data_IF_717356470438
#
_entry.id   IF_717356470438
#
_cell.length_a   1.000
_cell.length_b   1.000
_cell.length_c   1.000
_cell.angle_alpha   90.00
_cell.angle_beta   90.00
_cell.angle_gamma   90.00
#
_symmetry.space_group_name_H-M   'P 1'
#
loop_
_entity.id
_entity.type
_entity.pdbx_description
1 polymer ?
#
# COMPACT_ATOMS: atom_id res chain seq x y z
N UNK A 1 4.47 29.79 -9.88
CA UNK A 1 3.25 29.90 -9.48
C UNK A 1 2.72 30.37 -10.55
N UNK A 2 1.01 29.35 -9.94
CA UNK A 2 -0.41 29.86 -11.08
C UNK A 2 -0.29 31.36 -10.77
N UNK A 3 -1.03 32.34 -12.01
CA UNK A 3 -0.83 33.47 -11.69
C UNK A 3 -2.07 34.00 -10.80
N UNK A 4 -1.53 35.00 -9.87
CA UNK A 4 -2.42 35.33 -8.85
C UNK A 4 -3.49 35.94 -9.61
N UNK A 5 -4.57 35.65 -9.03
CA UNK A 5 -6.39 36.27 -9.70
C UNK A 5 -6.47 37.07 -8.94
N UNK A 6 -6.86 37.99 -9.72
CA UNK A 6 -7.07 39.77 -8.82
C UNK A 6 -8.58 39.30 -8.67
N UNK A 7 -9.16 40.21 -7.87
CA UNK A 7 -10.68 39.83 -7.33
C UNK A 7 -11.63 40.62 -8.00
N UNK A 8 -10.64 41.30 -9.25
CA UNK A 8 -11.80 41.75 -10.51
C UNK A 8 -12.40 40.19 -11.48
N UNK A 9 -11.42 39.05 -11.63
CA UNK A 9 -11.49 37.87 -11.99
C UNK A 9 -12.30 36.89 -11.22
N UNK A 10 -12.58 37.00 -9.50
CA UNK A 10 -13.46 35.84 -9.50
C UNK A 10 -14.78 36.05 -10.23
N UNK A 11 -15.15 37.15 -10.48
CA UNK A 11 -17.04 37.64 -10.94
C UNK A 11 -16.90 37.46 -12.37
N UNK A 12 -16.20 36.44 -13.16
CA UNK A 12 -16.29 35.87 -14.43
C UNK A 12 -17.00 34.43 -14.65
N UNK A 13 -17.90 33.93 -13.96
CA UNK A 13 -18.20 32.58 -14.37
C UNK A 13 -16.89 31.47 -15.14
N UNK A 14 -15.65 31.82 -14.91
CA UNK A 14 -14.90 30.53 -15.00
C UNK A 14 -15.10 29.26 -13.81
N UNK A 15 -14.51 28.24 -14.59
CA UNK A 15 -14.00 27.13 -14.13
C UNK A 15 -15.53 26.73 -13.22
N UNK A 16 -16.80 26.85 -13.83
CA UNK A 16 -18.35 26.26 -13.69
C UNK A 16 -18.54 24.62 -14.82
N UNK A 17 -17.34 24.52 -15.48
CA UNK A 17 -17.53 23.28 -16.10
C UNK A 17 -17.15 22.74 -15.42
N UNK A 18 -16.82 21.25 -15.80
CA UNK A 18 -16.21 19.78 -15.48
C UNK A 18 -14.74 19.96 -15.84
N UNK A 19 -14.26 20.66 -16.89
CA UNK A 19 -12.66 20.16 -17.51
C UNK A 19 -11.75 21.04 -16.44
N UNK A 20 -10.53 20.44 -16.41
CA UNK A 20 -9.55 20.44 -15.15
C UNK A 20 -8.24 20.87 -16.15
N UNK A 21 -7.83 22.21 -15.97
CA UNK A 21 -7.21 23.46 -16.77
C UNK A 21 -5.73 22.28 -16.32
N UNK A 22 -4.60 21.51 -17.60
CA UNK A 22 -3.80 21.38 -17.60
C UNK A 22 -2.21 22.51 -17.67
N UNK A 23 -1.16 21.72 -17.08
CA UNK A 23 -0.13 22.88 -17.81
C UNK A 23 0.55 22.23 -19.07
N UNK A 24 0.08 21.39 -19.52
CA UNK A 24 0.33 20.69 -20.81
C UNK A 24 -0.14 20.53 -22.04
N UNK A 25 0.16 20.74 -23.38
CA UNK A 25 -0.99 20.68 -24.40
C UNK A 25 -1.43 19.42 -24.86
N UNK A 26 -2.46 19.32 -25.78
CA UNK A 26 -3.39 18.07 -25.78
C UNK A 26 -2.21 16.57 -26.04
N UNK A 27 -1.38 16.72 -27.01
CA UNK A 27 -0.77 15.76 -27.52
C UNK A 27 0.15 15.49 -26.35
N UNK A 28 0.40 16.14 -25.28
CA UNK A 28 1.40 15.51 -24.37
C UNK A 28 1.12 15.48 -23.39
N UNK A 29 -0.49 15.89 -22.52
CA UNK A 29 -0.85 15.58 -22.21
C UNK A 29 -1.62 13.79 -22.44
N UNK A 30 -2.13 13.66 -23.57
CA UNK A 30 -2.89 12.24 -24.00
C UNK A 30 -1.65 10.93 -23.97
N UNK A 31 -0.27 11.57 -24.64
CA UNK A 31 0.54 10.37 -24.09
C UNK A 31 0.80 10.42 -22.81
N UNK A 32 0.87 11.28 -21.80
CA UNK A 32 1.30 11.04 -20.65
C UNK A 32 -0.37 10.52 -19.47
N UNK A 33 -1.25 10.72 -20.24
CA UNK A 33 -2.84 10.04 -19.32
C UNK A 33 -2.38 8.83 -20.22
N UNK A 34 -2.29 8.23 -21.32
CA UNK A 34 -2.38 6.82 -21.64
C UNK A 34 -1.81 6.42 -20.98
N UNK A 35 -0.09 6.68 -20.63
CA UNK A 35 0.56 5.92 -19.99
C UNK A 35 0.68 5.73 -18.37
N UNK A 36 -0.02 6.82 -17.51
CA UNK A 36 -1.24 6.68 -16.35
C UNK A 36 -1.30 5.62 -16.28
N UNK A 37 -2.67 5.89 -17.43
CA UNK A 37 -3.93 4.82 -17.24
C UNK A 37 -3.26 3.52 -17.51
N UNK A 38 -2.61 2.54 -18.56
CA UNK A 38 -2.01 1.89 -18.45
C UNK A 38 -1.77 0.66 -17.12
N UNK A 39 -0.39 1.70 -16.87
CA UNK A 39 0.03 1.78 -15.14
C UNK A 39 -1.30 1.13 -14.24
N UNK A 40 -2.11 1.73 -14.48
CA UNK A 40 -2.74 1.50 -13.54
C UNK A 40 -3.81 0.58 -13.53
N UNK A 41 -4.12 0.35 -15.26
CA UNK A 41 -4.89 -1.18 -14.97
C UNK A 41 -4.30 -2.03 -15.04
N UNK A 42 -3.03 -2.13 -15.25
CA UNK A 42 -1.82 -3.41 -14.67
C UNK A 42 -1.86 -3.88 -13.28
N UNK A 43 -1.51 -2.56 -12.71
CA UNK A 43 -1.50 -2.57 -11.05
C UNK A 43 -2.85 -3.31 -10.43
N UNK A 44 -4.06 -3.03 -10.74
CA UNK A 44 -5.13 -3.80 -10.44
C UNK A 44 -5.46 -4.86 -11.46
N UNK A 45 -4.79 -5.52 -13.08
CA UNK A 45 -4.72 -6.73 -12.90
C UNK A 45 -3.78 -7.41 -12.14
N UNK A 46 -2.68 -7.69 -11.87
CA UNK A 46 -1.10 -8.21 -11.33
C UNK A 46 -1.96 -8.17 -9.90
N UNK A 47 -2.24 -7.21 -8.67
CA UNK A 47 -2.58 -6.98 -7.69
C UNK A 47 -4.09 -6.49 -6.77
N UNK A 48 -4.80 -6.15 -7.90
CA UNK A 48 -6.15 -5.95 -7.33
C UNK A 48 -5.75 -4.25 -6.42
N UNK A 49 -5.23 -4.00 -6.34
CA UNK A 49 -4.59 -2.96 -6.07
C UNK A 49 -4.59 -0.94 -6.80
N UNK A 50 -5.03 0.00 -6.08
CA UNK A 50 -5.18 1.18 -7.17
C UNK A 50 -4.07 1.36 -6.46
N UNK A 51 -3.47 2.58 -7.71
CA UNK A 51 -1.85 3.32 -7.32
C UNK A 51 -2.33 4.85 -8.23
N UNK A 52 -3.66 5.06 -8.51
CA UNK A 52 -3.92 6.42 -8.98
C UNK A 52 -4.75 7.17 -8.27
N UNK A 53 -4.46 8.39 -8.11
CA UNK A 53 -4.97 9.36 -6.79
C UNK A 53 -4.65 10.88 -7.39
N UNK A 54 -5.45 11.54 -7.07
CA UNK A 54 -5.19 12.95 -7.48
C UNK A 54 -5.02 13.49 -6.18
N UNK A 55 -4.00 14.24 -6.03
CA UNK A 55 -3.82 14.99 -5.34
C UNK A 55 -4.19 16.32 -5.11
N UNK A 56 -4.49 17.02 -4.18
CA UNK A 56 -5.29 18.12 -4.28
C UNK A 56 -4.72 18.95 -2.70
N UNK A 57 -3.90 20.25 -2.79
CA UNK A 57 -3.05 20.90 -2.57
C UNK A 57 -2.13 20.96 -1.52
N UNK A 58 -1.13 21.15 -1.35
CA UNK A 58 0.61 20.80 -1.07
C UNK A 58 0.61 21.85 0.31
N UNK A 59 1.02 20.88 1.46
CA UNK A 59 2.06 21.70 2.87
C UNK A 59 3.36 22.25 1.91
N UNK A 60 3.62 23.12 1.93
CA UNK A 60 5.14 23.66 1.72
C UNK A 60 5.71 23.81 3.21
N UNK A 61 6.43 23.35 3.67
CA UNK A 61 6.75 23.15 4.73
C UNK A 61 8.85 22.89 5.02
N UNK A 62 8.81 23.48 5.69
CA UNK A 62 10.70 23.14 5.96
C UNK A 62 11.03 22.76 7.33
N UNK A 63 12.59 22.01 6.62
CA UNK A 63 12.86 20.90 8.22
C UNK A 63 13.54 21.84 9.59
N UNK A 64 13.70 22.95 9.40
CA UNK A 64 14.04 23.80 10.03
C UNK A 64 14.27 25.15 10.32
N UNK A 65 14.08 26.55 10.98
CA UNK A 65 14.35 27.79 10.45
C UNK A 65 15.04 28.07 9.48
N UNK A 66 16.03 27.66 9.46
CA UNK A 66 16.94 28.05 8.83
C UNK A 66 17.75 27.63 7.67
N UNK A 67 16.57 26.70 6.96
CA UNK A 67 16.84 25.69 6.02
C UNK A 67 15.98 26.32 4.93
N UNK A 68 16.42 26.37 3.72
CA UNK A 68 15.84 27.05 2.89
C UNK A 68 15.42 26.34 1.76
N UNK A 69 15.29 25.20 1.62
CA UNK A 69 14.79 23.68 0.95
C UNK A 69 13.09 23.30 1.46
N UNK A 70 12.57 23.69 0.36
CA UNK A 70 10.94 23.75 0.72
C UNK A 70 10.61 22.32 0.57
N UNK A 71 9.85 21.53 1.21
CA UNK A 71 9.38 20.23 1.16
C UNK A 71 8.04 20.64 0.74
N UNK A 72 7.29 19.67 -0.33
CA UNK A 72 6.11 19.58 -0.44
C UNK A 72 5.49 17.70 -0.40
N UNK A 73 4.68 18.42 0.46
CA UNK A 73 3.58 16.96 1.11
C UNK A 73 2.36 17.41 0.72
N UNK A 74 1.53 16.53 0.12
CA UNK A 74 -0.09 16.15 -0.01
C UNK A 74 -0.67 15.93 1.17
N UNK A 75 -1.84 17.17 1.01
CA UNK A 75 -2.91 17.49 2.03
C UNK A 75 -4.17 16.42 2.27
N UNK A 76 -4.58 16.57 0.68
CA UNK A 76 -5.73 15.63 0.43
C UNK A 76 -6.01 15.32 -1.04
N UNK A 77 -5.50 13.93 -0.47
CA UNK A 77 -5.81 12.55 -1.61
C UNK A 77 -6.94 11.92 -1.98
N UNK A 78 -7.68 12.03 -3.29
CA UNK A 78 -8.82 10.98 -3.44
C UNK A 78 -8.34 10.12 -4.31
N UNK A 79 -8.75 8.72 -4.57
CA UNK A 79 -8.76 7.88 -5.03
C UNK A 79 -9.15 8.28 -6.47
N UNK A 80 -8.83 8.08 -7.27
CA UNK A 80 -9.55 8.19 -8.99
C UNK A 80 -8.89 6.97 -10.19
N UNK A 81 -9.88 7.00 -10.74
CA UNK A 81 -10.00 5.76 -12.28
C UNK A 81 -9.59 7.49 -13.41
N UNK A 82 -9.24 7.17 -14.39
CA UNK A 82 -8.68 7.48 -15.32
C UNK A 82 -9.40 6.91 -16.79
N UNK A 83 -10.72 7.22 -17.23
CA UNK A 83 -11.32 6.77 -18.52
C UNK A 83 -10.88 7.79 -19.45
N UNK A 84 -10.90 6.88 -20.83
CA UNK A 84 -10.21 7.25 -22.31
C UNK A 84 -11.70 7.51 -22.73
N UNK A 85 -11.88 8.66 -23.41
CA UNK A 85 -13.31 9.09 -24.08
C UNK A 85 -13.38 9.09 -25.17
N UNK A 86 -14.14 9.58 -26.22
CA UNK A 86 -14.24 9.54 -27.87
C UNK A 86 -12.46 10.15 -28.07
N UNK A 87 -11.78 9.98 -29.28
CA UNK A 87 -11.15 10.75 -30.15
C UNK A 87 -11.51 11.26 -30.75
N UNK A 88 -10.70 13.28 -30.48
CA UNK A 88 -11.30 14.29 -31.21
C UNK A 88 -10.64 14.50 -32.54
N UNK A 89 -11.21 14.42 -33.72
CA UNK A 89 -10.30 14.81 -34.87
C UNK A 89 -9.86 16.20 -34.79
N UNK A 90 -10.36 17.17 -34.38
CA UNK A 90 -9.89 18.52 -34.16
C UNK A 90 -8.40 18.97 -33.80
N UNK A 91 -7.87 17.86 -32.54
CA UNK A 91 -6.41 17.86 -31.64
C UNK A 91 -6.17 16.59 -32.24
N UNK A 92 -6.86 15.96 -32.73
CA UNK A 92 -5.88 14.34 -33.29
C UNK A 92 -5.68 13.92 -32.07
N UNK A 93 -5.87 13.81 -30.68
CA UNK A 93 -5.88 12.94 -29.71
C UNK A 93 -7.30 12.62 -28.95
N UNK A 94 -6.66 11.69 -27.85
CA UNK A 94 -8.05 11.33 -27.23
C UNK A 94 -8.17 12.05 -25.57
N UNK A 95 -9.36 12.43 -25.58
CA UNK A 95 -9.88 12.89 -24.54
C UNK A 95 -9.73 11.95 -23.52
N UNK A 96 -9.86 11.99 -21.75
CA UNK A 96 -9.73 11.44 -20.83
C UNK A 96 -10.67 12.48 -19.51
N UNK A 97 -11.12 11.52 -18.56
CA UNK A 97 -11.92 12.04 -17.64
C UNK A 97 -11.43 11.28 -16.68
N UNK A 98 -12.02 12.19 -15.53
CA UNK A 98 -11.44 11.61 -14.10
C UNK A 98 -12.32 11.32 -13.47
N UNK A 99 -12.50 9.88 -12.61
CA UNK A 99 -14.21 9.42 -11.68
C UNK A 99 -13.33 9.15 -10.54
N UNK A 100 -13.88 9.47 -9.41
CA UNK A 100 -13.39 9.18 -7.89
C UNK A 100 -14.06 8.36 -7.84
N UNK A 101 -13.49 7.10 -7.32
CA UNK A 101 -13.62 5.90 -6.88
C UNK A 101 -14.17 5.69 -6.01
N UNK A 102 -15.17 5.03 -5.20
CA UNK A 102 -15.61 4.73 -4.04
C UNK A 102 -14.87 4.14 -2.60
N UNK A 103 -13.60 4.45 -2.65
CA UNK A 103 -12.72 4.00 -1.93
C UNK A 103 -12.62 5.70 -0.77
N UNK A 104 -12.31 5.30 0.10
CA UNK A 104 -11.97 6.19 1.57
C UNK A 104 -11.09 6.88 1.11
N UNK A 105 -10.96 8.44 1.54
CA UNK A 105 -10.05 9.55 1.43
C UNK A 105 -9.02 8.85 2.30
N UNK A 106 -7.49 9.19 1.90
CA UNK A 106 -6.14 8.72 2.77
C UNK A 106 -5.90 10.16 3.18
N UNK A 107 -5.56 10.16 4.28
CA UNK A 107 -4.64 11.31 5.08
C UNK A 107 -2.87 10.62 5.16
N UNK A 108 -2.60 11.47 4.64
CA UNK A 108 -1.05 11.14 4.59
C UNK A 108 -0.17 10.75 6.04
N UNK A 109 -0.25 9.65 6.54
CA UNK A 109 0.18 9.06 7.23
C UNK A 109 1.54 9.61 7.70
N UNK A 110 2.38 9.60 6.72
CA UNK A 110 3.79 9.94 6.61
C UNK A 110 4.07 11.21 6.88
N UNK A 111 3.07 12.15 6.65
CA UNK A 111 3.60 13.87 6.96
C UNK A 111 2.87 13.89 9.01
N UNK A 112 1.75 12.65 8.73
CA UNK A 112 1.28 12.99 10.44
C UNK A 112 2.47 12.63 11.03
N UNK A 113 3.20 11.70 11.23
CA UNK A 113 4.10 10.97 11.86
C UNK A 113 5.50 11.99 11.40
N UNK A 114 5.56 12.69 10.66
CA UNK A 114 6.47 13.58 10.69
C UNK A 114 6.26 14.68 11.53
N UNK A 115 5.62 15.50 11.51
CA UNK A 115 4.85 16.40 11.92
C UNK A 115 4.47 16.74 13.54
N UNK A 116 4.16 15.24 13.91
CA UNK A 116 4.02 14.76 15.17
C UNK A 116 5.49 14.44 16.11
N UNK A 117 6.24 14.06 14.98
CA UNK A 117 7.62 13.58 15.55
C UNK A 117 9.23 14.58 15.85
N UNK A 118 9.01 15.49 15.03
CA UNK A 118 9.75 16.56 14.64
C UNK A 118 9.32 18.30 15.14
N UNK A 119 7.87 18.14 15.04
CA UNK A 119 7.15 19.63 15.10
C UNK A 119 6.22 19.37 16.36
N UNK A 120 5.78 18.18 17.03
CA UNK A 120 4.85 18.13 17.72
C UNK A 120 3.81 18.91 17.42
N UNK A 121 3.31 18.76 16.42
CA UNK A 121 2.35 19.17 15.29
C UNK A 121 1.50 17.93 15.22
N UNK A 122 0.05 17.84 15.59
CA UNK A 122 -0.62 16.82 14.98
C UNK A 122 -1.61 17.21 13.61
N UNK A 123 -1.14 16.22 12.60
CA UNK A 123 -1.89 16.27 11.39
C UNK A 123 -3.17 15.46 11.70
N UNK A 124 -4.62 16.59 11.06
CA UNK A 124 -5.66 16.04 11.01
C UNK A 124 -5.91 15.30 10.34
N UNK A 125 -6.91 13.94 11.04
CA UNK A 125 -7.62 13.02 9.84
C UNK A 125 -8.38 13.35 9.25
N UNK A 126 -8.83 12.83 7.64
CA UNK A 126 -9.37 13.82 6.71
C UNK A 126 -10.90 13.21 7.09
N UNK A 127 -11.82 13.80 7.32
CA UNK A 127 -13.29 13.06 7.56
C UNK A 127 -13.91 12.48 6.36
N UNK A 128 -14.65 11.67 5.75
CA UNK A 128 -15.10 11.07 4.93
C UNK A 128 -15.76 11.91 3.52
N UNK A 129 -16.71 13.04 4.30
CA UNK A 129 -17.44 13.85 3.95
C UNK A 129 -16.72 15.57 3.94
N UNK A 130 -15.49 15.65 4.28
CA UNK A 130 -14.80 16.69 4.13
C UNK A 130 -14.21 17.01 2.96
N UNK A 131 -14.66 18.47 1.97
CA UNK A 131 -13.79 19.21 1.31
C UNK A 131 -12.78 19.32 1.12
N UNK A 132 -11.88 19.56 0.29
CA UNK A 132 -10.25 20.26 0.24
C UNK A 132 -10.41 21.34 1.20
N UNK A 133 -11.14 22.46 0.97
CA UNK A 133 -11.75 23.80 1.34
C UNK A 133 -11.66 23.59 2.65
N UNK A 134 -12.63 22.63 3.32
CA UNK A 134 -12.89 22.59 4.53
C UNK A 134 -11.05 22.03 5.76
N UNK A 135 -11.18 21.23 4.84
CA UNK A 135 -9.27 20.76 5.50
C UNK A 135 -8.55 21.48 5.55
N UNK A 136 -8.52 22.37 4.22
CA UNK A 136 -7.35 23.40 4.26
C UNK A 136 -7.29 24.51 5.41
N UNK A 137 -8.47 25.08 5.87
CA UNK A 137 -8.83 25.93 6.56
C UNK A 137 -8.65 25.43 8.19
N UNK A 138 -8.77 23.97 7.87
CA UNK A 138 -8.53 23.28 9.49
C UNK A 138 -6.70 23.46 9.32
N UNK A 139 -6.21 22.93 8.85
CA UNK A 139 -4.74 22.86 8.58
C UNK A 139 -4.10 24.33 9.00
N UNK A 140 -4.82 25.26 8.36
CA UNK A 140 -4.43 26.96 8.34
C UNK A 140 -4.56 27.33 10.33
N UNK A 141 -5.59 26.62 10.59
CA UNK A 141 -5.97 27.15 11.85
C UNK A 141 -4.91 26.44 13.05
N UNK A 142 -4.68 24.85 12.91
CA UNK A 142 -4.17 23.85 13.62
C UNK A 142 -2.40 24.02 13.03
N UNK A 143 -2.23 24.18 12.48
CA UNK A 143 -0.70 23.71 11.51
C UNK A 143 -0.07 25.35 11.27
N UNK A 144 -0.73 26.10 10.26
CA UNK A 144 0.35 27.02 9.59
C UNK A 144 0.36 28.25 10.30
N UNK A 145 -0.68 28.20 11.38
CA UNK A 145 -0.66 29.51 12.13
C UNK A 145 0.14 29.73 13.38
N UNK A 146 1.00 28.90 13.90
CA UNK A 146 1.89 28.54 14.50
C UNK A 146 3.74 28.03 13.52
N UNK A 147 3.47 28.65 12.23
CA UNK A 147 4.53 28.11 11.43
C UNK A 147 4.33 29.62 10.46
N UNK A 148 4.83 30.08 10.30
CA UNK A 148 5.04 31.22 9.03
C UNK A 148 5.21 31.49 8.26
N UNK A 149 6.40 30.75 7.96
CA UNK A 149 7.30 30.03 6.63
C UNK A 149 6.27 29.19 5.60
N UNK A 150 5.12 28.28 6.94
CA UNK A 150 4.38 27.39 6.20
C UNK A 150 3.45 27.68 5.53
N UNK A 151 3.21 27.23 4.13
CA UNK A 151 2.14 27.76 3.60
C UNK A 151 1.07 26.06 2.99
N UNK A 152 -0.21 26.74 2.44
CA UNK A 152 -1.08 25.64 1.65
C UNK A 152 -0.54 26.03 -0.16
N UNK A 153 0.44 25.33 -0.93
CA UNK A 153 0.18 25.40 -2.04
C UNK A 153 -1.39 24.50 -2.81
N UNK A 154 -2.01 25.38 -3.04
CA UNK A 154 -3.20 25.12 -4.13
C UNK A 154 -2.50 24.57 -5.41
N UNK A 155 -2.40 23.46 -5.78
CA UNK A 155 -2.16 22.83 -6.85
C UNK A 155 -3.00 21.45 -6.66
N UNK A 156 -3.60 20.66 -8.17
CA UNK A 156 -3.61 19.37 -8.21
C UNK A 156 -2.44 18.33 -8.84
N UNK A 157 -2.59 17.27 -8.72
CA UNK A 157 -1.59 16.28 -9.36
C UNK A 157 -2.28 15.30 -9.25
N UNK A 158 -1.96 14.76 -10.68
CA UNK A 158 -2.41 13.44 -10.82
C UNK A 158 -1.60 12.50 -10.46
N UNK A 159 -1.38 11.39 -9.86
CA UNK A 159 0.10 10.78 -9.85
C UNK A 159 -0.09 9.44 -8.92
N UNK A 160 1.18 8.46 -9.25
CA UNK A 160 0.65 7.27 -8.60
C UNK A 160 1.60 6.93 -7.52
N UNK A 161 0.65 7.05 -6.21
CA UNK A 161 0.96 6.21 -5.16
C UNK A 161 0.72 4.52 -4.94
N UNK A 162 1.85 4.35 -4.07
CA UNK A 162 1.95 2.95 -3.39
C UNK A 162 1.83 3.22 -1.85
N UNK A 163 0.20 2.40 -1.23
CA UNK A 163 0.22 3.14 0.11
C UNK A 163 0.27 1.58 0.91
N UNK A 164 0.74 0.36 0.38
CA UNK A 164 0.91 -1.07 0.59
C UNK A 164 1.78 -1.28 1.81
N UNK A 165 2.73 -0.18 1.71
CA UNK A 165 3.20 -0.31 3.43
C UNK A 165 2.57 0.06 4.28
N UNK A 166 1.72 1.37 4.09
CA UNK A 166 1.09 2.10 4.96
C UNK A 166 0.10 1.18 5.74
N UNK A 167 -0.61 0.54 4.74
CA UNK A 167 -1.64 -0.82 5.30
C UNK A 167 -0.87 -1.31 6.53
N UNK A 168 0.49 -2.30 6.06
CA UNK A 168 1.14 -2.88 6.74
C UNK A 168 1.61 -2.16 8.26
N UNK A 169 2.10 -0.64 8.10
CA UNK A 169 2.14 -0.23 9.26
C UNK A 169 0.92 0.39 10.23
N UNK A 170 -0.02 0.15 9.43
CA UNK A 170 -1.46 0.63 10.31
C UNK A 170 -1.82 -0.80 10.87
N UNK A 171 -1.87 -1.99 10.62
CA UNK A 171 -1.48 -3.32 10.67
C UNK A 171 -0.93 -3.59 12.21
N UNK A 172 0.00 -2.94 12.53
CA UNK A 172 1.11 -2.96 13.46
C UNK A 172 0.38 -2.20 14.80
N UNK A 173 -0.69 -1.55 14.46
CA UNK A 173 -1.23 -0.66 15.53
C UNK A 173 -2.10 -1.85 16.57
N UNK A 174 -1.27 -2.01 18.26
CA UNK A 174 -2.32 -2.73 19.29
C UNK A 174 -3.19 -2.65 19.27
N UNK A 175 -4.19 -1.27 18.94
CA UNK A 175 -5.67 -0.57 19.14
C UNK A 175 -6.08 -1.60 18.12
N UNK A 176 -5.96 -1.99 17.03
CA UNK A 176 -6.94 -2.43 16.05
C UNK A 176 -6.75 -4.25 16.43
N UNK A 177 -6.36 -4.33 17.18
CA UNK A 177 -6.43 -6.05 17.44
C UNK A 177 -7.07 -5.85 18.23
N UNK A 178 -8.10 -7.50 18.48
CA UNK A 178 -9.07 -8.07 19.62
C UNK A 178 -7.93 -8.37 20.68
N UNK A 179 -8.26 -7.55 21.98
CA UNK A 179 -6.72 -7.98 22.91
C UNK A 179 -6.81 -9.90 23.21
N UNK A 180 -7.76 -10.46 22.94
CA UNK A 180 -7.69 -11.72 23.00
C UNK A 180 -6.37 -12.50 22.05
N UNK A 181 -6.44 -11.92 20.84
CA UNK A 181 -5.46 -11.85 19.38
C UNK A 181 -4.89 -10.84 19.45
N UNK A 182 -3.98 -10.36 20.20
CA UNK A 182 -3.06 -9.21 20.62
C UNK A 182 -1.75 -9.79 19.19
N UNK A 183 -1.23 -8.93 18.91
CA UNK A 183 0.11 -9.22 18.10
C UNK A 183 1.46 -10.18 18.65
N UNK A 184 1.20 -9.56 20.18
CA UNK A 184 2.33 -10.26 21.51
C UNK A 184 1.77 -11.39 22.08
N UNK A 185 0.89 -12.13 21.95
CA UNK A 185 0.16 -13.19 22.25
C UNK A 185 -0.02 -13.75 21.17
N UNK A 186 0.35 -13.88 19.88
CA UNK A 186 0.08 -14.71 18.66
C UNK A 186 1.41 -15.74 18.74
N UNK A 187 0.61 -16.86 18.39
CA UNK A 187 1.85 -18.20 19.17
C UNK A 187 3.05 -17.94 18.09
N UNK A 188 3.01 -17.43 16.84
CA UNK A 188 4.11 -17.60 15.83
C UNK A 188 4.74 -16.93 15.81
N UNK A 189 4.81 -15.00 16.62
CA UNK A 189 5.09 -14.36 16.30
C UNK A 189 5.73 -14.53 17.96
N UNK A 190 5.21 -14.93 19.30
CA UNK A 190 6.44 -15.73 20.02
C UNK A 190 7.42 -16.44 19.70
N UNK A 191 6.96 -17.61 18.82
CA UNK A 191 7.98 -18.83 18.37
C UNK A 191 9.40 -17.89 17.81
N UNK A 192 9.03 -17.06 17.04
CA UNK A 192 10.00 -15.73 16.02
C UNK A 192 10.45 -14.74 16.91
N UNK A 193 10.48 -14.48 18.06
CA UNK A 193 11.29 -14.14 18.75
C UNK A 193 12.00 -14.51 19.81
N UNK A 194 11.45 -15.95 20.35
CA UNK A 194 12.52 -17.29 20.79
C UNK A 194 11.85 -16.72 22.38
N UNK A 195 10.78 -16.65 22.44
CA UNK A 195 9.89 -16.80 23.58
C UNK A 195 9.39 -18.43 23.64
N UNK A 196 10.39 -19.24 24.02
CA UNK A 196 10.00 -20.59 24.19
C UNK A 196 9.54 -21.18 25.09
N UNK A 197 9.20 -20.35 25.97
CA UNK A 197 8.33 -20.54 27.18
C UNK A 197 6.65 -21.60 27.91
N UNK A 198 6.74 -21.70 26.27
CA UNK A 198 4.95 -22.24 26.56
C UNK A 198 5.11 -24.14 25.89
N UNK A 199 4.79 -24.50 27.24
CA UNK A 199 4.04 -26.14 27.26
C UNK A 199 3.58 -26.22 25.84
N UNK A 200 3.25 -25.74 24.42
CA UNK A 200 2.03 -25.72 23.84
C UNK A 200 2.88 -25.58 22.04
N UNK A 201 4.34 -25.12 22.13
CA UNK A 201 4.72 -25.13 21.17
C UNK A 201 5.23 -26.75 20.27
N UNK A 202 5.03 -27.03 19.00
CA UNK A 202 5.64 -28.10 18.52
C UNK A 202 7.05 -28.11 19.09
N UNK A 203 7.48 -29.20 20.05
CA UNK A 203 9.16 -29.16 20.46
C UNK A 203 10.05 -28.79 19.30
N UNK A 204 9.81 -28.09 17.69
CA UNK A 204 11.03 -28.13 17.31
C UNK A 204 10.79 -26.56 16.56
N UNK A 205 11.70 -25.90 16.96
CA UNK A 205 11.83 -24.68 16.72
C UNK A 205 13.09 -24.41 16.70
N UNK A 206 14.23 -25.76 16.06
CA UNK A 206 15.58 -25.68 15.56
C UNK A 206 15.13 -26.20 13.85
N UNK A 207 15.79 -25.35 12.84
CA UNK A 207 16.02 -26.27 12.04
C UNK A 207 15.77 -27.97 12.56
N UNK A 208 15.03 -28.64 11.74
CA UNK A 208 15.14 -30.28 12.02
C UNK A 208 15.61 -30.59 11.22
N UNK A 209 16.58 -31.42 11.46
CA UNK A 209 17.61 -32.27 11.09
C UNK A 209 16.84 -33.16 10.29
N UNK A 210 17.26 -33.53 8.83
CA UNK A 210 16.39 -34.06 7.98
C UNK A 210 16.04 -35.53 8.40
N UNK A 211 14.83 -35.46 8.07
CA UNK A 211 14.39 -36.87 8.63
C UNK A 211 15.16 -37.81 7.84
N UNK A 212 14.84 -39.46 8.53
CA UNK A 212 15.24 -40.26 8.35
C UNK A 212 14.54 -41.06 7.49
N UNK A 213 14.05 -40.40 6.40
CA UNK A 213 12.77 -41.26 5.45
C UNK A 213 12.82 -42.72 5.08
N UNK A 214 13.55 -43.24 5.78
CA UNK A 214 13.91 -44.76 5.06
C UNK A 214 13.38 -45.53 6.19
N UNK A 215 13.52 -44.73 7.55
CA UNK A 215 12.94 -45.06 8.77
C UNK A 215 11.09 -45.34 9.06
N UNK A 216 10.81 -44.51 8.43
CA UNK A 216 9.48 -44.08 8.31
C UNK A 216 8.34 -45.29 7.74
N UNK A 217 7.87 -46.10 8.40
CA UNK A 217 7.08 -47.58 8.40
C UNK A 217 6.13 -47.17 6.90
N UNK A 218 5.18 -45.75 6.84
CA UNK A 218 4.27 -45.65 6.13
C UNK A 218 4.27 -44.57 5.47
N UNK A 219 5.66 -44.12 4.72
CA UNK A 219 5.97 -42.70 4.41
C UNK A 219 5.17 -42.38 3.28
N UNK A 220 4.81 -43.31 2.28
CA UNK A 220 3.94 -43.51 1.07
C UNK A 220 2.72 -42.70 1.18
N UNK A 221 1.89 -43.70 2.01
CA UNK A 221 0.59 -43.55 2.78
C UNK A 221 0.39 -41.82 3.54
N UNK A 222 1.17 -41.21 4.34
CA UNK A 222 1.31 -40.81 5.24
C UNK A 222 1.37 -39.49 4.67
N UNK A 223 2.48 -39.49 3.81
CA UNK A 223 3.23 -38.44 2.95
C UNK A 223 3.72 -38.65 1.75
N UNK A 224 2.54 -38.67 0.92
CA UNK A 224 2.65 -38.88 -0.77
C UNK A 224 2.98 -37.69 -1.60
N UNK A 225 4.27 -38.61 -2.48
CA UNK A 225 4.57 -37.12 -3.44
C UNK A 225 4.41 -37.65 -4.62
N UNK A 226 3.91 -36.36 -5.80
CA UNK A 226 3.44 -36.11 -7.01
C UNK A 226 4.16 -35.90 -7.81
N UNK A 227 5.49 -35.00 -6.89
CA UNK A 227 6.69 -35.18 -8.31
C UNK A 227 8.15 -35.30 -7.60
N UNK A 228 9.54 -35.59 -7.86
CA UNK A 228 10.22 -36.01 -7.11
C UNK A 228 11.12 -35.04 -5.99
N UNK A 229 11.29 -35.28 -5.60
CA UNK A 229 11.60 -34.42 -4.19
C UNK A 229 12.99 -35.22 -3.80
N UNK A 230 14.11 -34.27 -3.18
CA UNK A 230 15.14 -34.56 -2.57
C UNK A 230 14.62 -34.96 -0.83
N UNK A 231 15.79 -35.06 -0.23
CA UNK A 231 15.69 -35.16 0.81
C UNK A 231 15.13 -34.13 2.22
N UNK A 232 15.51 -33.30 1.93
CA UNK A 232 15.78 -32.08 2.47
C UNK A 232 13.97 -31.43 2.04
N UNK A 233 13.29 -31.23 0.36
CA UNK A 233 11.95 -31.44 0.42
C UNK A 233 11.22 -32.64 1.21
N UNK A 234 11.42 -33.84 1.08
CA UNK A 234 10.87 -34.61 1.82
C UNK A 234 10.33 -34.16 3.11
N UNK A 235 11.68 -33.94 4.03
CA UNK A 235 11.73 -33.65 5.28
C UNK A 235 10.92 -32.52 5.40
N UNK A 236 10.70 -31.35 4.84
CA UNK A 236 9.71 -30.47 4.95
C UNK A 236 8.27 -30.77 4.41
N UNK A 237 8.13 -31.87 3.73
CA UNK A 237 7.01 -32.34 3.18
C UNK A 237 6.24 -32.97 4.93
N UNK A 238 7.03 -33.50 5.52
CA UNK A 238 6.80 -34.82 6.87
C UNK A 238 6.30 -33.15 7.67
N UNK A 239 7.03 -32.44 8.05
CA UNK A 239 6.99 -31.20 9.17
C UNK A 239 5.48 -30.79 9.08
N UNK A 240 5.19 -30.25 7.27
CA UNK A 240 3.71 -29.69 7.15
C UNK A 240 2.98 -30.09 7.04
N UNK A 241 2.98 -31.63 6.85
CA UNK A 241 1.70 -32.54 7.63
C UNK A 241 1.36 -32.98 8.67
N UNK A 242 2.43 -32.95 9.36
CA UNK A 242 2.49 -33.15 10.74
C UNK A 242 1.75 -31.90 11.75
N UNK A 243 2.06 -30.75 10.70
CA UNK A 243 0.77 -29.36 11.63
C UNK A 243 2.24 -28.71 12.16
N UNK A 244 3.03 -28.67 11.88
CA UNK A 244 4.40 -27.45 11.86
C UNK A 244 3.83 -26.43 11.29
N UNK A 245 4.52 -24.88 11.66
CA UNK A 245 5.08 -23.77 11.25
C UNK A 245 6.25 -24.00 10.82
N UNK A 246 6.19 -23.94 9.30
CA UNK A 246 7.70 -24.41 8.19
C UNK A 246 7.53 -22.91 7.65
N UNK A 247 8.85 -22.38 7.43
CA UNK A 247 8.83 -21.69 6.07
C UNK A 247 9.74 -22.54 5.30
N UNK A 248 9.59 -22.32 4.01
CA UNK A 248 10.18 -23.39 2.70
C UNK A 248 11.12 -21.76 1.76
N UNK A 249 12.82 -21.95 2.49
CA UNK A 249 13.27 -20.84 1.42
C UNK A 249 13.95 -22.00 0.48
N UNK A 250 13.76 -21.58 -0.87
CA UNK A 250 14.79 -22.49 -1.76
C UNK A 250 15.14 -21.50 -3.08
N UNK A 251 16.50 -21.47 -3.03
CA UNK A 251 17.12 -20.72 -4.33
C UNK A 251 16.52 -20.79 -5.64
N UNK A 252 16.46 -20.37 -6.84
CA UNK A 252 15.91 -20.28 -8.23
C UNK A 252 15.89 -21.46 -8.85
N UNK A 253 15.09 -22.21 -8.87
CA UNK A 253 15.11 -23.94 -9.59
C UNK A 253 15.43 -24.32 -8.88
N UNK A 254 15.31 -24.99 -7.46
CA UNK A 254 15.60 -25.78 -6.39
C UNK A 254 14.28 -26.35 -6.36
N UNK A 255 12.99 -26.83 -7.57
CA UNK A 255 11.91 -27.59 -7.16
C UNK A 255 10.74 -26.71 -6.29
N UNK A 256 11.21 -25.49 -5.76
CA UNK A 256 9.81 -25.28 -4.69
C UNK A 256 8.74 -25.44 -5.05
N UNK A 257 8.40 -25.11 -6.12
CA UNK A 257 6.88 -25.60 -7.05
C UNK A 257 6.48 -26.68 -6.74
N UNK A 258 7.53 -27.94 -7.09
CA UNK A 258 7.18 -29.19 -6.84
C UNK A 258 6.87 -29.58 -5.25
N UNK A 259 8.35 -28.91 -4.13
CA UNK A 259 7.65 -29.03 -3.19
C UNK A 259 5.81 -28.55 -2.56
N UNK A 260 5.50 -27.50 -2.72
CA UNK A 260 4.25 -27.20 -2.85
C UNK A 260 3.42 -28.26 -3.37
N UNK A 261 3.30 -28.46 -4.31
CA UNK A 261 2.35 -29.64 -5.24
C UNK A 261 2.58 -30.42 -4.21
N UNK A 262 3.54 -31.52 -3.91
CA UNK A 262 3.21 -32.07 -3.03
C UNK A 262 2.88 -31.96 -1.90
N UNK A 263 3.02 -31.04 -1.07
CA UNK A 263 2.05 -30.46 0.29
C UNK A 263 1.07 -30.76 -0.22
N UNK A 264 0.48 -30.01 -0.79
CA UNK A 264 -0.82 -29.54 -1.38
C UNK A 264 -1.49 -31.17 -1.30
N UNK A 265 -0.85 -32.26 -2.38
CA UNK A 265 -0.99 -33.56 -2.51
C UNK A 265 -1.39 -34.45 -1.42
N UNK A 266 -0.32 -33.97 -0.78
CA UNK A 266 -0.25 -34.98 1.02
C UNK A 266 -1.41 -34.40 1.70
N UNK A 267 -1.69 -33.23 2.13
CA UNK A 267 -2.86 -32.78 2.86
C UNK A 267 -4.04 -33.09 2.06
N UNK A 268 -4.50 -33.34 0.63
CA UNK A 268 -5.72 -34.15 -0.09
C UNK A 268 -5.77 -35.08 0.13
N UNK A 269 -4.74 -35.89 0.38
CA UNK A 269 -4.86 -37.40 0.36
C UNK A 269 -5.23 -37.57 1.98
N UNK A 270 -4.53 -36.74 2.79
CA UNK A 270 -5.03 -36.54 4.39
C UNK A 270 -6.44 -35.93 4.79
N UNK A 271 -7.32 -35.72 3.63
CA UNK A 271 -8.72 -35.46 3.76
C UNK A 271 -8.21 -33.50 4.10
N UNK A 272 -7.64 -32.95 3.72
CA UNK A 272 -7.77 -31.50 4.50
C UNK A 272 -8.24 -30.66 3.43
#
# INVERSE_FOLDING_TARGET
>A
ELPEQTEEEEDKGKHQDTDLQTLLYPPNLESRLRTLRRNAETAIKDSGTNILFLNLGFLEWYESSDSDVPHLAPLFTVPVQLEQSKFDSGDGVYYYKINIKDDSLLTNITLKEKLFNDFSLNLPEIEDEATPEIYFNLIQKKIISNKPRWKIKRQASLVKLNFRKQVMYEDLDPKKWPKEKSLDKHPNLKLFFGDTNNEYGPETSGFEEEHNIDSIEEIHTEFPIVFDADSSQHSALIDAVKGGNLVIEGPPGTGKSQTIANLIAAELSNGK
#
